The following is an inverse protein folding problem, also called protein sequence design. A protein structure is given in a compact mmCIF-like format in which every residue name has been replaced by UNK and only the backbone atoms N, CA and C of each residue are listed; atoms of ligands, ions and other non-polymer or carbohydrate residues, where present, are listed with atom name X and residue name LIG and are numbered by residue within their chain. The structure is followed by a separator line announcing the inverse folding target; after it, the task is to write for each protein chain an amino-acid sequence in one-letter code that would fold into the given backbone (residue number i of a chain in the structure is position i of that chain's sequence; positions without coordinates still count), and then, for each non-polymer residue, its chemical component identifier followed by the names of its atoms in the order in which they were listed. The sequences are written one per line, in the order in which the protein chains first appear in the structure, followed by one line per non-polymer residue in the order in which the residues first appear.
data_IF_694884428494
#
_entry.id   IF_694884428494
#
_cell.length_a   1.000
_cell.length_b   1.000
_cell.length_c   1.000
_cell.angle_alpha   90.00
_cell.angle_beta   90.00
_cell.angle_gamma   90.00
#
_symmetry.space_group_name_H-M   'P 1'
#
loop_
_entity.id
_entity.type
_entity.pdbx_description
1 polymer ?
#
# COMPACT_ATOMS: atom_id res chain seq x y z
N UNK A 1 28.90 3.71 2.89
CA UNK A 1 28.37 4.20 1.35
C UNK A 1 28.62 5.37 0.87
N UNK A 2 29.48 5.72 -0.11
CA UNK A 2 29.09 7.06 -0.67
C UNK A 2 28.87 7.32 -1.73
N UNK A 3 27.48 8.33 -2.38
CA UNK A 3 27.53 8.60 -3.46
C UNK A 3 27.63 10.06 -4.11
N UNK A 4 27.89 10.29 -5.54
CA UNK A 4 27.42 12.11 -5.74
C UNK A 4 26.98 11.95 -6.98
N UNK A 5 25.97 13.05 -6.87
CA UNK A 5 25.17 12.72 -8.53
C UNK A 5 25.75 14.05 -8.66
N UNK A 6 26.05 14.20 -10.37
CA UNK A 6 26.63 15.04 -10.88
C UNK A 6 25.75 16.63 -11.17
N UNK A 7 26.58 17.48 -12.13
CA UNK A 7 25.55 18.52 -12.00
C UNK A 7 24.72 18.25 -13.09
N UNK A 8 23.13 19.09 -13.14
CA UNK A 8 22.50 18.95 -14.52
C UNK A 8 22.13 20.36 -14.39
N UNK A 9 22.42 21.10 -15.91
CA UNK A 9 22.24 22.54 -15.97
C UNK A 9 20.57 23.38 -15.51
N UNK A 10 20.58 24.05 -14.68
CA UNK A 10 19.34 24.45 -14.66
C UNK A 10 18.44 23.56 -13.60
N UNK A 11 18.90 22.38 -13.15
CA UNK A 11 18.21 21.46 -12.30
C UNK A 11 19.04 21.50 -10.67
N UNK A 12 19.95 20.93 -10.81
CA UNK A 12 20.55 20.72 -9.83
C UNK A 12 22.35 20.83 -9.66
N UNK A 13 23.17 21.26 -8.95
CA UNK A 13 24.37 21.56 -8.80
C UNK A 13 24.96 19.89 -8.24
N UNK A 14 24.25 19.42 -8.08
CA UNK A 14 25.11 17.61 -7.39
C UNK A 14 24.96 17.85 -6.20
N UNK A 15 24.81 16.53 -5.79
CA UNK A 15 24.38 16.29 -4.21
C UNK A 15 25.45 15.38 -3.72
N UNK A 16 26.32 14.92 -2.96
CA UNK A 16 26.85 14.09 -1.83
C UNK A 16 26.00 13.39 -0.72
N UNK A 17 25.91 12.11 -1.42
CA UNK A 17 25.06 11.17 -0.30
C UNK A 17 26.53 10.37 0.55
N UNK A 18 26.02 9.99 1.92
CA UNK A 18 26.77 9.51 2.44
C UNK A 18 25.73 8.33 3.87
N UNK A 19 26.06 6.92 3.79
CA UNK A 19 25.44 6.65 4.58
C UNK A 19 26.15 5.41 5.73
N UNK A 20 26.52 5.43 6.74
CA UNK A 20 27.18 4.85 8.01
C UNK A 20 26.26 4.05 8.60
N UNK A 21 26.57 2.24 8.93
CA UNK A 21 25.45 2.03 9.68
C UNK A 21 26.42 1.02 9.70
N UNK A 22 26.43 0.57 11.27
CA UNK A 22 26.88 -0.44 12.30
C UNK A 22 25.35 -1.35 12.73
N UNK A 23 25.56 -2.74 12.79
CA UNK A 23 24.88 -3.94 13.57
C UNK A 23 25.35 -4.86 14.05
N UNK A 24 24.91 -5.25 14.88
CA UNK A 24 25.32 -6.37 15.90
C UNK A 24 24.41 -6.84 15.94
N UNK A 25 24.04 -8.57 15.74
CA UNK A 25 23.39 -9.51 15.96
C UNK A 25 23.90 -10.29 17.18
N UNK A 26 22.96 -10.92 18.03
CA UNK A 26 23.18 -11.77 19.26
C UNK A 26 21.96 -12.72 18.77
N UNK A 27 21.94 -13.70 19.86
CA UNK A 27 21.29 -15.13 19.70
C UNK A 27 19.66 -14.61 20.33
N UNK A 28 18.61 -15.35 20.06
CA UNK A 28 17.38 -15.18 20.23
C UNK A 28 16.52 -13.94 19.52
N UNK A 29 16.89 -13.84 18.31
CA UNK A 29 16.06 -12.77 17.64
C UNK A 29 16.63 -11.44 18.21
N UNK A 30 17.93 -10.69 18.63
CA UNK A 30 18.28 -9.99 19.43
C UNK A 30 19.14 -9.08 18.55
N UNK A 31 19.32 -7.91 18.38
CA UNK A 31 20.31 -7.19 17.84
C UNK A 31 20.48 -5.60 18.04
N UNK A 32 21.06 -4.82 18.25
CA UNK A 32 21.18 -3.37 18.18
C UNK A 32 21.91 -2.67 17.19
N UNK A 33 21.85 -1.73 16.34
CA UNK A 33 22.49 -0.81 15.81
C UNK A 33 22.43 0.98 15.56
N UNK A 34 22.93 0.92 14.56
CA UNK A 34 22.67 2.44 14.42
C UNK A 34 22.98 3.04 13.15
N UNK A 35 22.75 4.28 12.26
CA UNK A 35 22.91 4.55 11.46
C UNK A 35 23.04 6.23 11.02
N UNK A 36 23.80 6.73 10.39
CA UNK A 36 23.87 7.61 10.15
C UNK A 36 24.21 8.27 8.61
N UNK A 37 22.76 8.97 8.35
CA UNK A 37 23.09 9.32 6.91
C UNK A 37 23.36 10.70 6.91
N UNK A 38 23.98 11.43 5.43
CA UNK A 38 24.17 12.77 5.27
C UNK A 38 23.92 13.14 3.81
N UNK A 39 23.38 14.08 3.74
CA UNK A 39 23.46 14.51 2.46
C UNK A 39 24.00 16.34 2.32
N UNK A 40 25.11 16.65 1.27
CA UNK A 40 25.68 17.47 1.24
C UNK A 40 24.96 18.12 -0.29
N UNK A 41 24.56 19.21 -0.47
CA UNK A 41 24.20 20.32 -1.79
C UNK A 41 25.75 20.42 -2.37
N UNK A 42 25.82 20.02 -3.56
CA UNK A 42 27.60 20.88 -3.90
C UNK A 42 27.39 22.60 -4.43
N UNK A 43 26.04 23.17 -5.28
CA UNK A 43 26.11 24.27 -5.31
C UNK A 43 26.35 25.45 -3.89
N UNK A 44 26.50 27.01 -4.23
CA UNK A 44 26.76 27.78 -3.12
C UNK A 44 25.60 28.27 -2.77
N UNK A 45 24.19 27.66 -2.42
CA UNK A 45 23.10 27.57 -1.50
C UNK A 45 23.17 26.01 -0.92
N UNK A 46 23.75 25.32 -1.33
CA UNK A 46 24.23 24.19 -1.17
C UNK A 46 24.33 23.85 1.12
N UNK A 47 23.90 22.97 1.68
CA UNK A 47 23.60 22.88 3.02
C UNK A 47 24.07 21.62 3.49
N UNK A 48 24.81 21.37 4.33
CA UNK A 48 24.04 19.56 4.93
C UNK A 48 22.85 19.23 6.19
N UNK A 49 22.56 18.43 5.68
CA UNK A 49 21.61 17.62 5.92
C UNK A 49 22.24 16.25 6.96
N UNK A 50 21.89 15.79 8.42
CA UNK A 50 22.22 15.03 8.62
C UNK A 50 21.11 14.11 9.50
N UNK A 51 20.98 12.51 9.78
CA UNK A 51 20.18 12.06 10.15
C UNK A 51 20.74 11.19 10.87
N UNK A 52 20.69 10.65 11.93
CA UNK A 52 21.20 9.54 13.17
C UNK A 52 19.84 8.84 13.52
N UNK A 53 20.82 7.45 13.73
CA UNK A 53 19.44 7.23 14.19
C UNK A 53 20.07 5.64 15.07
N UNK A 54 18.83 5.04 16.24
CA UNK A 54 19.49 4.02 16.89
C UNK A 54 18.01 2.87 16.39
N UNK A 55 18.90 1.66 16.78
CA UNK A 55 17.23 0.86 16.50
C UNK A 55 17.44 -0.59 17.14
N UNK A 56 17.25 -1.31 17.37
CA UNK A 56 17.30 -2.91 18.07
C UNK A 56 15.71 -3.77 17.85
N UNK A 57 16.31 -4.60 18.42
CA UNK A 57 15.07 -5.64 18.60
C UNK A 57 15.68 -6.69 19.73
N UNK A 58 14.98 -6.57 20.69
CA UNK A 58 15.12 -7.86 21.71
C UNK A 58 14.39 -9.00 22.01
N UNK A 59 14.51 -10.55 21.54
CA UNK A 59 13.27 -11.38 21.48
C UNK A 59 13.49 -12.06 22.86
N UNK A 60 12.25 -12.74 23.96
CA UNK A 60 12.21 -13.08 24.50
C UNK A 60 11.72 -14.03 24.60
N UNK A 61 12.65 -15.71 24.99
CA UNK A 61 11.92 -16.90 24.95
C UNK A 61 11.62 -17.24 22.81
N UNK A 62 11.05 -17.69 22.31
CA UNK A 62 10.39 -18.25 21.20
C UNK A 62 9.09 -17.32 20.78
N UNK A 63 8.89 -16.62 22.04
CA UNK A 63 7.21 -16.27 21.42
C UNK A 63 7.39 -14.35 21.63
N UNK A 64 8.14 -13.93 22.00
CA UNK A 64 8.30 -12.43 22.32
C UNK A 64 9.43 -11.57 21.75
N UNK A 65 9.19 -10.79 21.27
CA UNK A 65 9.82 -9.78 20.64
C UNK A 65 9.61 -8.08 20.83
N UNK A 66 10.53 -7.21 21.62
CA UNK A 66 10.59 -6.18 21.82
C UNK A 66 11.49 -5.34 20.35
N UNK A 67 11.01 -4.48 20.08
CA UNK A 67 11.94 -3.20 19.07
C UNK A 67 11.35 -2.25 18.97
N UNK A 68 12.79 -1.48 18.84
CA UNK A 68 12.94 -0.21 19.38
C UNK A 68 13.84 0.70 18.31
N UNK A 69 13.15 1.40 17.89
CA UNK A 69 13.70 2.13 17.04
C UNK A 69 13.82 4.23 17.86
N UNK A 70 14.81 4.80 17.46
CA UNK A 70 14.90 6.39 17.27
C UNK A 70 15.68 6.94 16.30
N UNK A 71 14.95 8.06 16.14
CA UNK A 71 15.88 8.98 15.27
C UNK A 71 15.88 10.83 15.05
N UNK A 72 17.00 11.13 14.98
CA UNK A 72 17.48 12.49 14.96
C UNK A 72 17.69 13.11 13.56
N UNK A 73 16.97 14.46 13.29
CA UNK A 73 17.50 14.84 11.84
C UNK A 73 17.57 16.32 12.10
N UNK A 74 18.51 16.75 11.65
CA UNK A 74 18.93 18.47 11.28
C UNK A 74 17.47 18.53 10.39
N UNK A 75 16.96 20.10 11.64
CA UNK A 75 15.79 20.60 10.83
C UNK A 75 16.29 21.02 9.40
N UNK A 76 14.97 21.40 8.50
CA UNK A 76 14.85 21.87 7.66
C UNK A 76 15.54 23.67 7.12
N UNK A 77 16.10 24.20 6.37
CA UNK A 77 17.03 25.18 6.36
C UNK A 77 15.63 26.56 6.63
N UNK A 78 16.22 27.25 7.58
CA UNK A 78 14.99 27.99 8.09
C UNK A 78 14.38 28.47 9.81
N UNK A 79 14.04 26.80 9.73
CA UNK A 79 14.55 26.52 11.12
C UNK A 79 15.10 27.00 12.60
N UNK A 80 14.72 27.07 12.91
CA UNK A 80 15.82 27.70 14.41
C UNK A 80 15.55 26.86 15.47
N UNK A 81 16.69 25.95 16.08
CA UNK A 81 16.67 24.93 16.71
C UNK A 81 15.93 23.59 15.98
N UNK A 82 16.73 22.41 17.23
CA UNK A 82 16.26 21.11 16.57
C UNK A 82 14.94 20.58 17.53
N UNK A 83 14.26 21.19 18.34
CA UNK A 83 13.00 21.27 18.94
C UNK A 83 12.42 20.24 18.02
N UNK A 84 11.36 18.91 18.01
CA UNK A 84 10.38 18.24 16.94
C UNK A 84 11.34 17.84 16.05
N UNK A 85 12.76 17.75 15.58
CA UNK A 85 13.44 16.87 14.61
C UNK A 85 13.60 15.28 15.64
N UNK A 86 12.66 14.79 15.96
CA UNK A 86 13.30 13.74 16.25
C UNK A 86 11.39 12.35 15.23
N UNK A 87 11.97 10.88 15.90
CA UNK A 87 10.59 9.92 15.50
C UNK A 87 11.07 8.84 16.08
N UNK A 88 9.98 8.18 16.42
CA UNK A 88 10.89 6.66 17.39
C UNK A 88 9.56 6.04 17.79
N UNK A 89 9.94 4.46 17.33
CA UNK A 89 8.62 3.59 17.58
C UNK A 89 9.14 2.97 18.46
N UNK A 90 8.53 2.20 19.31
CA UNK A 90 8.06 0.93 20.43
C UNK A 90 6.95 0.06 19.80
N UNK A 91 7.59 -1.14 19.90
CA UNK A 91 6.85 -2.19 19.31
C UNK A 91 6.86 -3.81 20.34
N UNK A 92 5.85 -4.55 20.52
CA UNK A 92 6.04 -5.76 21.25
C UNK A 92 4.89 -6.41 20.76
N UNK A 93 5.83 -7.69 20.13
CA UNK A 93 5.12 -8.27 19.90
C UNK A 93 5.44 -10.02 20.38
N UNK A 94 3.96 -10.34 20.60
CA UNK A 94 3.96 -11.98 20.96
C UNK A 94 3.35 -12.78 20.22
N UNK A 95 4.38 -13.65 19.54
CA UNK A 95 3.48 -14.85 18.57
C UNK A 95 3.64 -16.04 19.14
N UNK A 96 2.75 -17.12 19.19
CA UNK A 96 2.26 -18.40 19.33
C UNK A 96 1.65 -19.18 18.40
N UNK A 97 1.72 -20.38 18.11
CA UNK A 97 0.65 -21.11 17.60
C UNK A 97 -0.77 -20.57 17.44
N UNK A 98 -1.27 -20.11 19.05
CA UNK A 98 -2.57 -19.79 18.83
C UNK A 98 -3.01 -18.45 19.00
N UNK A 99 -1.90 -17.51 19.25
CA UNK A 99 -2.14 -15.81 19.17
C UNK A 99 -1.02 -15.22 18.87
N UNK A 100 -1.71 -14.14 18.26
CA UNK A 100 -0.71 -13.03 17.61
C UNK A 100 -1.07 -11.76 18.49
N UNK A 101 -0.16 -11.29 19.09
CA UNK A 101 -0.39 -9.58 19.79
C UNK A 101 0.56 -8.83 19.21
N UNK A 102 -0.17 -7.75 19.17
CA UNK A 102 0.92 -6.31 18.97
C UNK A 102 0.90 -5.77 19.36
N UNK A 103 1.52 -4.82 20.09
CA UNK A 103 1.06 -3.05 20.44
C UNK A 103 2.61 -2.45 20.09
N UNK A 104 2.26 -0.97 19.18
CA UNK A 104 2.87 -0.59 18.83
C UNK A 104 2.97 0.83 19.23
N UNK A 105 3.63 1.73 19.49
CA UNK A 105 3.63 3.07 19.24
C UNK A 105 4.90 3.79 18.51
N UNK A 106 4.33 4.72 17.37
CA UNK A 106 5.33 5.49 17.29
C UNK A 106 5.25 6.92 17.11
N UNK A 107 5.88 7.97 17.04
CA UNK A 107 5.60 9.56 17.01
C UNK A 107 6.69 9.90 15.98
N UNK A 108 6.41 10.94 15.21
CA UNK A 108 7.38 11.75 14.40
C UNK A 108 6.82 12.86 14.96
N UNK A 109 8.13 14.17 15.45
CA UNK A 109 8.13 15.14 15.62
C UNK A 109 7.58 15.97 13.98
N UNK A 110 7.29 17.09 14.41
CA UNK A 110 6.87 18.72 13.26
C UNK A 110 7.88 18.89 12.19
N UNK A 111 9.19 18.23 13.03
CA UNK A 111 10.25 18.90 12.28
C UNK A 111 11.79 18.05 11.90
N UNK A 112 10.51 16.81 11.92
CA UNK A 112 11.94 15.85 11.49
C UNK A 112 11.87 15.41 9.69
N UNK A 113 13.25 15.88 9.12
CA UNK A 113 13.51 16.13 7.96
C UNK A 113 14.66 14.88 7.51
N UNK A 114 14.73 14.06 7.20
CA UNK A 114 15.76 13.20 7.04
C UNK A 114 16.07 13.73 5.36
N UNK A 115 15.78 13.85 4.70
CA UNK A 115 15.84 14.32 3.14
C UNK A 115 16.59 13.03 2.33
N UNK A 116 17.80 12.24 2.49
CA UNK A 116 18.18 10.71 1.93
C UNK A 116 16.42 10.16 1.43
N UNK A 117 16.00 10.03 3.04
CA UNK A 117 14.11 9.41 2.86
C UNK A 117 13.05 10.28 2.91
N UNK A 118 12.10 9.44 2.89
CA UNK A 118 10.67 9.99 2.92
C UNK A 118 9.92 9.47 4.05
N UNK A 119 9.16 10.50 4.43
CA UNK A 119 8.33 10.84 5.28
C UNK A 119 6.81 10.67 4.93
N UNK A 120 6.15 10.39 5.03
CA UNK A 120 5.07 10.71 4.71
C UNK A 120 3.53 11.58 5.31
N UNK A 121 3.87 11.56 6.92
CA UNK A 121 3.32 12.25 8.15
C UNK A 121 4.28 13.06 8.94
N UNK A 122 3.99 13.80 9.46
CA UNK A 122 4.72 15.18 10.29
C UNK A 122 3.81 15.22 11.35
N UNK A 123 4.23 15.34 12.56
CA UNK A 123 3.44 16.26 13.91
C UNK A 123 2.48 15.31 14.36
N UNK A 124 2.45 14.07 14.51
CA UNK A 124 1.77 12.92 14.58
C UNK A 124 2.05 12.14 15.96
N UNK A 125 1.47 11.34 17.01
CA UNK A 125 1.80 10.21 17.69
C UNK A 125 0.26 8.97 16.54
N UNK A 126 0.71 7.59 16.71
CA UNK A 126 0.12 6.75 16.60
C UNK A 126 -0.19 5.31 17.16
N UNK A 127 -1.03 5.09 17.94
CA UNK A 127 -1.13 3.68 18.59
C UNK A 127 -1.42 2.51 17.43
N UNK A 128 -1.00 1.29 17.70
CA UNK A 128 -1.10 0.76 16.89
C UNK A 128 -1.63 -0.30 18.40
N UNK A 129 -2.83 -1.89 17.87
CA UNK A 129 -3.19 -2.91 19.19
C UNK A 129 -4.12 -3.88 17.88
N UNK A 130 -3.28 -5.07 18.34
CA UNK A 130 -3.77 -6.28 17.39
C UNK A 130 -3.71 -7.31 18.75
N UNK A 131 -4.87 -8.10 18.36
CA UNK A 131 -5.20 -9.45 19.32
C UNK A 131 -5.57 -10.18 18.18
N UNK A 132 -5.34 -11.28 17.29
CA UNK A 132 -5.55 -12.38 16.66
C UNK A 132 -5.63 -14.00 17.39
N UNK A 133 -6.70 -14.44 17.74
CA UNK A 133 -6.54 -15.84 17.97
C UNK A 133 -6.73 -16.61 16.38
N UNK A 134 -6.20 -18.16 16.76
CA UNK A 134 -6.13 -19.22 15.91
C UNK A 134 -6.42 -20.60 16.59
N UNK A 135 -7.42 -20.96 16.24
CA UNK A 135 -8.57 -22.29 16.61
C UNK A 135 -8.37 -22.94 15.25
N UNK A 136 -8.22 -24.02 15.35
CA UNK A 136 -8.52 -25.24 14.55
C UNK A 136 -9.25 -26.14 15.18
N UNK A 137 -10.66 -26.13 15.22
CA UNK A 137 -11.60 -27.58 15.34
C UNK A 137 -11.38 -28.46 14.78
N UNK A 138 -11.22 -29.86 14.98
CA UNK A 138 -11.40 -30.80 14.53
C UNK A 138 -12.11 -31.77 13.58
N UNK A 139 -13.74 -31.43 13.99
CA UNK A 139 -15.00 -32.00 13.34
C UNK A 139 -15.99 -31.16 13.69
N UNK A 140 -15.88 -29.47 13.29
CA UNK A 140 -16.87 -28.59 12.95
C UNK A 140 -17.04 -27.92 12.04
N UNK A 141 -18.45 -28.60 11.32
CA UNK A 141 -18.78 -28.06 9.98
C UNK A 141 -17.75 -27.78 9.09
N UNK A 142 -16.62 -28.76 7.93
CA UNK A 142 -15.50 -27.96 7.36
C UNK A 142 -14.80 -27.65 7.87
N UNK A 143 -14.56 -26.65 8.99
CA UNK A 143 -14.17 -25.59 9.05
C UNK A 143 -12.55 -26.20 9.27
N UNK A 144 -11.55 -25.69 8.50
CA UNK A 144 -10.14 -25.58 8.71
C UNK A 144 -9.35 -24.85 10.15
N UNK A 145 -9.65 -23.68 9.87
CA UNK A 145 -9.53 -22.43 11.26
C UNK A 145 -10.17 -21.56 10.84
N UNK A 146 -10.44 -21.27 12.52
CA UNK A 146 -11.08 -19.92 12.76
C UNK A 146 -9.91 -18.78 13.34
N UNK A 147 -10.30 -17.27 12.91
CA UNK A 147 -8.92 -16.76 13.45
C UNK A 147 -9.69 -15.38 14.15
N UNK A 148 -10.70 -15.35 15.00
CA UNK A 148 -11.22 -14.22 15.14
C UNK A 148 -10.15 -13.59 15.57
N UNK A 149 -10.34 -11.77 15.28
CA UNK A 149 -9.26 -11.19 15.77
C UNK A 149 -10.16 -9.95 16.17
N UNK A 150 -9.13 -8.85 16.66
CA UNK A 150 -9.29 -7.01 16.71
C UNK A 150 -8.00 -6.52 16.35
N UNK A 151 -8.13 -5.52 15.53
CA UNK A 151 -7.05 -4.51 15.03
C UNK A 151 -7.61 -2.88 15.27
N UNK A 152 -6.92 -2.30 16.13
CA UNK A 152 -6.98 -1.31 16.16
C UNK A 152 -5.79 -0.26 15.64
N UNK A 153 -5.74 0.81 15.10
CA UNK A 153 -4.57 2.10 14.75
C UNK A 153 -5.43 3.38 14.72
N UNK A 154 -4.88 4.61 15.03
CA UNK A 154 -5.37 5.47 14.86
C UNK A 154 -3.85 6.69 15.13
N UNK A 155 -4.26 7.92 14.39
CA UNK A 155 -3.78 8.80 14.34
C UNK A 155 -3.59 10.71 15.61
N UNK A 156 -3.30 10.91 16.19
CA UNK A 156 -3.24 12.17 16.74
C UNK A 156 -2.15 13.06 16.36
N UNK A 157 -2.57 14.66 16.07
CA UNK A 157 -1.42 15.39 15.83
C UNK A 157 -1.11 15.49 17.42
N UNK A 158 0.29 16.19 17.52
CA UNK A 158 1.14 16.30 18.43
C UNK A 158 0.47 17.73 19.16
N UNK A 159 0.37 18.54 18.18
CA UNK A 159 0.08 20.00 18.39
C UNK A 159 -1.36 20.25 19.25
N UNK A 160 -2.46 19.76 19.31
CA UNK A 160 -3.60 19.66 19.59
C UNK A 160 -4.28 18.51 20.55
N UNK A 161 -3.64 17.10 20.19
CA UNK A 161 -4.36 16.16 20.19
C UNK A 161 -5.23 15.77 19.31
N UNK A 162 -5.67 16.20 18.13
CA UNK A 162 -6.94 16.59 17.30
C UNK A 162 -6.33 14.65 16.86
N UNK A 163 -7.88 14.28 16.53
CA UNK A 163 -7.73 12.80 15.91
C UNK A 163 -7.88 12.52 14.41
N UNK A 164 -7.06 12.55 13.65
CA UNK A 164 -7.42 12.56 12.19
C UNK A 164 -7.63 11.59 11.43
N UNK A 165 -7.69 10.06 11.75
CA UNK A 165 -7.75 8.95 11.61
C UNK A 165 -7.89 7.98 12.48
N UNK A 166 -8.92 7.11 12.96
CA UNK A 166 -8.84 5.92 13.79
C UNK A 166 -9.80 4.97 12.89
N UNK A 167 -9.08 3.86 13.26
CA UNK A 167 -9.51 2.37 12.26
C UNK A 167 -9.66 1.34 13.88
N UNK A 168 -11.09 1.22 13.62
CA UNK A 168 -11.32 -0.17 14.99
C UNK A 168 -11.75 -1.09 14.02
N UNK A 169 -11.66 -2.55 13.99
CA UNK A 169 -11.75 -3.43 13.28
C UNK A 169 -11.88 -4.96 13.62
N UNK A 170 -13.31 -5.13 13.98
CA UNK A 170 -13.46 -6.53 14.91
C UNK A 170 -13.80 -7.25 13.69
N UNK A 171 -13.21 -8.94 13.79
CA UNK A 171 -13.22 -9.75 12.58
C UNK A 171 -12.96 -11.46 12.91
N UNK A 172 -14.27 -12.27 12.26
CA UNK A 172 -13.67 -13.84 12.44
C UNK A 172 -13.21 -13.86 10.95
N UNK A 173 -11.95 -14.10 10.84
CA UNK A 173 -11.71 -15.28 9.14
C UNK A 173 -12.27 -16.84 9.66
N UNK A 174 -12.62 -17.23 8.80
CA UNK A 174 -13.90 -19.03 8.87
C UNK A 174 -13.12 -19.16 7.24
N UNK A 175 -12.18 -20.22 7.58
CA UNK A 175 -11.28 -21.23 6.77
C UNK A 175 -12.26 -22.51 6.74
N UNK A 176 -12.46 -22.49 5.41
CA UNK A 176 -12.81 -24.49 5.19
C UNK A 176 -12.09 -25.04 4.55
N UNK A 177 -11.72 -26.49 4.84
CA UNK A 177 -11.04 -27.59 4.39
C UNK A 177 -11.31 -27.27 2.98
N UNK A 178 -12.50 -27.47 2.44
CA UNK A 178 -12.34 -27.41 0.56
C UNK A 178 -11.68 -25.79 -0.18
N UNK A 179 -11.37 -25.12 0.68
CA UNK A 179 -10.74 -23.80 0.65
C UNK A 179 -11.54 -22.19 0.60
N UNK A 180 -12.44 -22.61 0.39
CA UNK A 180 -13.79 -21.41 1.08
C UNK A 180 -13.48 -20.97 1.81
N UNK A 181 -13.76 -19.07 1.84
CA UNK A 181 -13.17 -18.78 3.20
C UNK A 181 -14.56 -17.59 3.07
N UNK A 182 -14.93 -17.17 4.35
CA UNK A 182 -15.58 -15.57 4.76
C UNK A 182 -15.29 -15.38 6.04
N UNK A 183 -14.95 -13.94 5.58
CA UNK A 183 -14.41 -13.15 6.82
C UNK A 183 -15.74 -12.16 6.92
N UNK A 184 -16.20 -12.04 8.37
CA UNK A 184 -17.54 -11.26 9.17
C UNK A 184 -17.08 -10.30 9.66
N UNK A 185 -16.43 -9.27 9.38
CA UNK A 185 -15.73 -7.87 9.54
C UNK A 185 -16.37 -7.11 10.18
N UNK A 186 -16.50 -6.33 11.02
CA UNK A 186 -16.83 -4.45 11.06
C UNK A 186 -15.81 -3.86 11.62
N UNK A 187 -15.90 -2.38 10.52
CA UNK A 187 -15.00 -1.26 10.67
C UNK A 187 -15.05 -0.53 11.29
N UNK A 188 -14.76 0.16 12.39
CA UNK A 188 -15.35 1.72 13.12
C UNK A 188 -14.45 2.39 12.54
N UNK A 189 -14.52 3.60 11.77
CA UNK A 189 -13.55 4.41 10.91
C UNK A 189 -13.50 5.79 11.83
N UNK A 190 -12.92 6.64 12.18
CA UNK A 190 -13.06 7.99 12.21
C UNK A 190 -12.18 9.17 11.59
N UNK A 191 -12.56 10.06 10.77
CA UNK A 191 -12.25 10.44 9.58
C UNK A 191 -11.94 12.03 10.33
N UNK A 192 -11.04 12.80 10.72
CA UNK A 192 -10.77 13.64 10.69
C UNK A 192 -10.40 14.92 9.93
N UNK A 193 -11.61 15.37 9.04
CA UNK A 193 -11.41 16.11 7.94
C UNK A 193 -10.96 17.60 8.90
N UNK A 194 -9.81 18.56 8.57
CA UNK A 194 -9.53 19.79 9.10
C UNK A 194 -10.24 20.77 7.81
N UNK A 195 -9.81 20.71 6.47
CA UNK A 195 -9.88 21.38 5.60
C UNK A 195 -11.22 20.71 4.60
N UNK A 196 -12.10 21.28 3.75
CA UNK A 196 -12.90 20.79 2.97
C UNK A 196 -12.29 20.32 1.72
N UNK A 197 -12.60 19.78 1.00
CA UNK A 197 -12.43 18.44 -0.07
C UNK A 197 -13.37 18.08 -0.96
N UNK A 198 -12.94 18.38 -2.44
CA UNK A 198 -14.07 17.50 -3.28
C UNK A 198 -13.32 15.87 -3.26
N UNK A 199 -14.38 15.64 -3.07
CA UNK A 199 -14.64 14.12 -3.01
C UNK A 199 -14.67 13.23 -4.29
N UNK A 200 -15.56 14.02 -5.14
CA UNK A 200 -15.78 13.81 -6.70
C UNK A 200 -16.17 15.14 -6.68
N UNK A 201 -15.70 15.39 -8.62
CA UNK A 201 -16.30 16.68 -8.71
C UNK A 201 -17.45 17.13 -8.96
N UNK A 202 -17.82 18.36 -7.95
CA UNK A 202 -18.62 18.99 -7.58
C UNK A 202 -19.26 18.73 -6.39
N UNK A 203 -18.57 17.38 -5.92
CA UNK A 203 -19.38 17.12 -4.49
C UNK A 203 -18.10 17.20 -2.88
N UNK A 204 -18.41 18.26 -2.21
CA UNK A 204 -17.66 18.11 -1.16
C UNK A 204 -17.99 17.59 0.30
N UNK A 205 -16.92 17.48 0.79
CA UNK A 205 -16.62 16.88 2.52
C UNK A 205 -16.35 18.33 3.06
N UNK A 206 -17.21 18.69 3.59
CA UNK A 206 -16.67 19.98 5.20
C UNK A 206 -15.86 19.01 5.96
N UNK A 207 -15.32 20.12 6.70
CA UNK A 207 -14.40 19.57 7.97
C UNK A 207 -15.50 19.45 8.96
N UNK A 208 -15.01 17.86 9.46
CA UNK A 208 -15.59 17.73 10.93
C UNK A 208 -14.79 16.10 11.37
N UNK A 209 -15.32 15.86 12.58
CA UNK A 209 -15.14 14.58 12.32
C UNK A 209 -16.16 13.67 12.07
N UNK A 210 -15.83 12.61 11.51
CA UNK A 210 -17.02 11.33 10.90
C UNK A 210 -16.46 10.52 11.56
N UNK A 211 -17.70 9.89 12.43
CA UNK A 211 -17.63 8.68 13.29
C UNK A 211 -18.19 7.51 12.76
N UNK A 212 -17.54 6.52 11.62
CA UNK A 212 -18.70 5.37 11.20
C UNK A 212 -18.32 4.34 11.55
N UNK A 213 -19.52 3.64 11.02
CA UNK A 213 -19.71 1.99 10.99
C UNK A 213 -19.71 1.17 9.85
N UNK A 214 -19.33 0.27 9.42
CA UNK A 214 -19.15 -0.17 8.34
C UNK A 214 -18.97 -1.90 7.98
N UNK A 215 -20.10 -2.53 7.99
CA UNK A 215 -20.40 -3.63 7.60
C UNK A 215 -19.09 -4.17 6.31
N UNK A 216 -18.15 -5.41 6.69
CA UNK A 216 -16.87 -5.65 5.66
C UNK A 216 -16.97 -7.16 5.87
N UNK A 217 -17.56 -7.58 5.15
CA UNK A 217 -17.38 -8.70 4.23
C UNK A 217 -16.53 -9.45 3.32
N UNK A 218 -15.78 -10.62 3.56
CA UNK A 218 -14.88 -10.97 2.62
C UNK A 218 -15.28 -11.94 1.95
N UNK A 219 -15.50 -12.28 0.61
CA UNK A 219 -15.84 -13.98 0.72
C UNK A 219 -14.81 -14.59 -0.36
N UNK A 220 -14.21 -15.56 -0.80
CA UNK A 220 -13.25 -16.51 -1.69
C UNK A 220 -13.59 -17.83 -1.66
N UNK A 221 -13.81 -17.75 -3.03
CA UNK A 221 -13.77 -19.52 -3.43
C UNK A 221 -12.39 -20.21 -3.63
N UNK A 222 -12.50 -21.34 -3.64
CA UNK A 222 -10.98 -22.13 -3.50
C UNK A 222 -10.51 -21.77 -4.73
N UNK A 223 -9.24 -20.90 -3.91
CA UNK A 223 -8.68 -19.88 -4.97
C UNK A 223 -7.54 -20.87 -5.99
N UNK A 224 -7.64 -22.34 -5.76
CA UNK A 224 -6.59 -23.35 -6.39
C UNK A 224 -7.65 -23.88 -7.45
N UNK A 225 -8.66 -23.77 -7.68
CA UNK A 225 -9.75 -24.23 -8.96
C UNK A 225 -9.23 -23.16 -10.07
N UNK A 226 -9.62 -24.07 -11.13
CA UNK A 226 -9.31 -23.21 -12.30
C UNK A 226 -10.42 -21.94 -12.53
N UNK A 227 -11.75 -21.72 -12.05
CA UNK A 227 -12.49 -20.65 -11.68
C UNK A 227 -12.53 -20.18 -10.25
N UNK A 228 -12.30 -19.08 -10.09
CA UNK A 228 -12.31 -18.23 -8.50
C UNK A 228 -12.90 -16.78 -8.51
N UNK A 229 -13.49 -17.08 -7.28
CA UNK A 229 -14.12 -15.23 -6.74
C UNK A 229 -13.31 -15.41 -5.65
N UNK A 230 -13.46 -13.81 -5.67
CA UNK A 230 -13.20 -12.96 -4.54
C UNK A 230 -13.99 -11.95 -4.44
N UNK A 231 -14.94 -11.92 -3.19
CA UNK A 231 -15.90 -10.59 -3.18
C UNK A 231 -15.30 -9.51 -1.78
N UNK A 232 -15.27 -8.42 -2.28
CA UNK A 232 -15.11 -8.07 -0.93
C UNK A 232 -16.54 -6.76 -0.50
N UNK A 233 -17.43 -6.64 0.00
CA UNK A 233 -18.42 -6.02 0.31
C UNK A 233 -17.86 -5.45 1.73
N UNK A 234 -18.51 -3.55 1.34
CA UNK A 234 -18.20 -2.56 2.59
C UNK A 234 -19.64 -2.14 2.34
N UNK A 235 -20.52 -1.72 3.37
CA UNK A 235 -21.67 -1.20 3.86
C UNK A 235 -22.06 -0.63 5.14
N UNK A 236 -21.83 1.14 4.88
CA UNK A 236 -22.27 1.48 5.58
C UNK A 236 -22.00 3.09 6.08
N UNK A 237 -21.51 3.92 6.45
CA UNK A 237 -21.10 5.37 7.29
C UNK A 237 -19.86 5.33 6.19
N UNK A 238 -19.96 6.50 5.80
CA UNK A 238 -19.00 6.89 5.16
C UNK A 238 -18.60 8.31 4.34
N UNK A 239 -17.90 9.11 5.23
CA UNK A 239 -17.59 10.74 5.91
C UNK A 239 -19.22 11.24 6.10
N UNK A 240 -20.12 12.27 6.24
CA UNK A 240 -21.67 12.82 6.00
C UNK A 240 -22.54 11.44 5.39
N UNK A 241 -22.26 10.08 5.36
CA UNK A 241 -23.31 9.75 4.28
C UNK A 241 -23.15 8.08 4.43
N UNK A 242 -23.64 7.43 3.62
CA UNK A 242 -23.57 5.99 3.22
C UNK A 242 -22.51 5.48 2.05
N UNK A 243 -22.20 4.65 2.10
CA UNK A 243 -21.49 3.82 0.73
C UNK A 243 -21.89 1.75 1.26
N UNK A 244 -22.41 2.24 -0.12
CA UNK A 244 -22.33 0.37 -0.36
C UNK A 244 -20.93 0.73 -1.66
N UNK A 245 -20.01 -0.89 -1.61
CA UNK A 245 -18.92 -0.98 -2.08
C UNK A 245 -18.73 -2.61 -2.52
N UNK A 246 -18.70 -2.92 -3.29
CA UNK A 246 -18.49 -3.94 -4.17
C UNK A 246 -17.22 -4.35 -5.13
N UNK A 247 -16.11 -5.07 -3.93
CA UNK A 247 -14.84 -5.27 -4.91
C UNK A 247 -14.99 -6.62 -5.25
N UNK A 248 -15.04 -7.25 -5.89
CA UNK A 248 -14.95 -8.31 -7.22
C UNK A 248 -13.80 -8.36 -7.71
N UNK A 249 -13.22 -9.69 -7.61
CA UNK A 249 -12.36 -10.56 -8.77
C UNK A 249 -12.72 -11.78 -9.11
N UNK A 250 -12.73 -11.80 -10.19
CA UNK A 250 -12.66 -12.91 -10.94
C UNK A 250 -11.36 -13.94 -11.53
N UNK A 251 -11.41 -14.65 -11.39
CA UNK A 251 -10.26 -15.33 -11.87
C UNK A 251 -10.96 -16.96 -12.73
N UNK A 252 -10.14 -16.53 -13.97
CA UNK A 252 -10.20 -18.22 -14.72
C UNK A 252 -8.83 -18.40 -15.09
N UNK A 253 -8.32 -20.09 -15.10
CA UNK A 253 -7.55 -20.38 -16.32
C UNK A 253 -8.10 -21.31 -16.61
N UNK A 254 -7.39 -22.00 -17.40
CA UNK A 254 -8.21 -22.94 -18.45
C UNK A 254 -6.68 -23.77 -18.72
N UNK A 255 -6.17 -24.94 -18.61
CA UNK A 255 -5.24 -25.95 -18.67
C UNK A 255 -3.81 -25.17 -18.01
N UNK A 256 -3.01 -24.96 -19.11
CA UNK A 256 -1.82 -24.63 -18.92
C UNK A 256 -1.58 -22.99 -19.80
N UNK A 257 -2.24 -23.14 -20.87
CA UNK A 257 -1.77 -21.78 -21.60
C UNK A 257 -3.08 -20.31 -21.32
N UNK A 258 -4.18 -20.81 -20.54
CA UNK A 258 -4.44 -19.24 -20.71
C UNK A 258 -5.01 -18.82 -19.07
N UNK A 259 -4.70 -17.90 -19.08
CA UNK A 259 -5.42 -17.07 -16.93
C UNK A 259 -5.88 -15.93 -17.77
N UNK A 260 -6.85 -15.88 -17.19
CA UNK A 260 -7.40 -14.23 -17.39
C UNK A 260 -7.94 -13.81 -15.64
N UNK A 261 -8.43 -12.65 -15.44
CA UNK A 261 -8.16 -11.86 -14.24
C UNK A 261 -9.45 -10.50 -14.59
N UNK A 262 -10.23 -10.61 -14.02
CA UNK A 262 -11.43 -9.62 -13.62
C UNK A 262 -11.64 -8.71 -12.58
N UNK A 263 -11.23 -7.97 -12.23
CA UNK A 263 -11.49 -6.78 -10.81
C UNK A 263 -12.33 -6.11 -11.29
N UNK A 264 -13.46 -5.63 -10.55
CA UNK A 264 -14.67 -4.66 -10.73
C UNK A 264 -14.62 -3.92 -8.98
N UNK A 265 -14.04 -2.97 -8.89
CA UNK A 265 -14.27 -1.69 -7.58
C UNK A 265 -15.85 -1.09 -8.03
N UNK A 266 -16.67 -0.97 -7.60
CA UNK A 266 -17.65 -0.46 -7.63
C UNK A 266 -18.35 0.09 -6.48
N UNK A 267 -18.51 1.53 -6.28
CA UNK A 267 -18.98 2.34 -4.95
C UNK A 267 -20.04 3.15 -5.55
N UNK A 268 -21.51 3.13 -4.85
CA UNK A 268 -21.82 3.75 -4.34
C UNK A 268 -22.33 4.43 -2.97
N UNK A 269 -22.28 6.03 -3.39
CA UNK A 269 -22.12 6.94 -2.71
C UNK A 269 -23.39 7.70 -1.99
N UNK A 270 -24.13 7.83 -1.42
CA UNK A 270 -24.75 8.60 -0.54
C UNK A 270 -24.71 9.26 0.35
N UNK A 271 -24.59 11.01 -0.20
CA UNK A 271 -24.27 12.22 1.16
C UNK A 271 -25.35 12.64 1.62
N UNK A 272 -25.54 13.25 2.92
CA UNK A 272 -26.67 13.75 3.82
C UNK A 272 -26.84 15.14 2.89
N UNK A 273 -25.94 15.56 2.56
CA UNK A 273 -26.11 17.03 2.12
C UNK A 273 -26.72 16.75 0.41
N UNK A 274 -27.32 15.82 -0.37
CA UNK A 274 -28.31 15.29 -1.11
C UNK A 274 -26.97 14.71 -2.12
N UNK A 275 -25.33 14.90 -1.88
CA UNK A 275 -24.65 14.26 -2.57
C UNK A 275 -24.32 12.73 -2.96
N UNK A 276 -25.05 12.44 -4.46
CA UNK A 276 -25.27 10.99 -4.81
C UNK A 276 -24.13 10.84 -5.85
N UNK A 277 -23.69 10.10 -5.77
CA UNK A 277 -22.23 9.32 -7.11
C UNK A 277 -21.87 7.93 -7.26
N UNK A 278 -21.27 7.78 -8.07
CA UNK A 278 -21.10 5.83 -8.35
C UNK A 278 -19.81 6.53 -9.11
N UNK A 279 -18.74 5.59 -8.43
CA UNK A 279 -17.53 5.18 -9.11
C UNK A 279 -17.69 4.03 -9.22
N UNK A 280 -16.80 3.13 -10.74
CA UNK A 280 -16.71 2.18 -11.17
C UNK A 280 -15.69 2.13 -11.85
N UNK A 281 -14.77 1.02 -11.36
CA UNK A 281 -13.61 1.06 -11.81
C UNK A 281 -13.40 -0.29 -12.31
N UNK A 282 -13.12 -0.95 -13.50
CA UNK A 282 -12.97 -2.52 -13.82
C UNK A 282 -11.69 -2.90 -14.73
N UNK A 283 -11.28 -3.59 -14.70
CA UNK A 283 -9.85 -4.03 -15.01
C UNK A 283 -10.02 -5.74 -15.75
N UNK A 284 -9.36 -5.92 -16.79
CA UNK A 284 -9.38 -7.21 -17.38
C UNK A 284 -7.88 -7.31 -17.60
N UNK A 285 -7.80 -8.66 -17.22
CA UNK A 285 -6.20 -9.30 -17.29
C UNK A 285 -6.39 -10.43 -18.36
N UNK A 286 -6.05 -10.00 -19.49
CA UNK A 286 -5.78 -11.83 -20.20
C UNK A 286 -4.72 -12.34 -20.51
N UNK A 287 -4.65 -13.69 -20.94
CA UNK A 287 -2.94 -14.23 -21.32
C UNK A 287 -3.26 -15.35 -21.84
N UNK A 288 -2.31 -15.57 -23.25
CA UNK A 288 -2.82 -16.67 -23.51
C UNK A 288 -1.11 -17.21 -24.13
N UNK A 289 -0.81 -18.50 -23.54
CA UNK A 289 0.45 -19.12 -23.86
C UNK A 289 0.49 -19.74 -25.09
N UNK A 290 0.95 -19.48 -26.76
CA UNK A 290 1.11 -20.25 -27.33
C UNK A 290 2.02 -21.61 -27.85
N UNK A 291 3.10 -20.91 -26.83
CA UNK A 291 4.17 -22.05 -26.45
C UNK A 291 4.97 -21.90 -24.90
N UNK A 292 5.56 -22.45 -24.44
CA UNK A 292 6.23 -22.26 -23.15
C UNK A 292 7.15 -20.70 -23.06
N UNK A 293 7.05 -19.98 -24.64
CA UNK A 293 8.34 -19.06 -25.36
C UNK A 293 7.46 -17.62 -25.63
N UNK A 294 6.46 -18.19 -26.10
CA UNK A 294 5.26 -17.32 -26.85
C UNK A 294 3.75 -16.74 -26.26
N UNK A 295 4.13 -15.82 -25.93
CA UNK A 295 2.68 -15.15 -25.52
C UNK A 295 1.71 -14.33 -25.77
N UNK A 296 0.38 -13.80 -25.69
CA UNK A 296 -0.08 -13.21 -25.94
C UNK A 296 -0.92 -12.48 -24.39
N UNK A 297 -0.52 -11.06 -24.32
CA UNK A 297 -1.12 -10.64 -22.71
C UNK A 297 -2.25 -9.07 -23.67
N UNK A 298 -3.05 -9.22 -22.90
CA UNK A 298 -3.95 -7.78 -23.08
C UNK A 298 -4.56 -7.69 -21.63
N UNK A 299 -4.18 -6.37 -21.40
CA UNK A 299 -4.75 -5.57 -20.15
C UNK A 299 -5.85 -4.39 -20.80
N UNK A 300 -7.06 -4.43 -20.13
CA UNK A 300 -8.53 -3.43 -20.36
C UNK A 300 -8.65 -2.83 -19.52
N UNK A 301 -8.84 -1.32 -19.07
CA UNK A 301 -9.08 -0.84 -17.62
C UNK A 301 -10.19 -0.05 -18.39
N UNK A 302 -11.38 0.43 -17.64
CA UNK A 302 -12.69 1.55 -17.68
C UNK A 302 -12.15 2.13 -16.49
N UNK A 303 -12.63 3.59 -16.61
CA UNK A 303 -12.80 4.05 -15.04
C UNK A 303 -13.61 5.26 -15.35
N UNK A 304 -15.18 5.05 -14.62
CA UNK A 304 -16.20 5.96 -14.90
C UNK A 304 -16.29 7.81 -14.31
N UNK A 305 -15.63 7.58 -13.23
CA UNK A 305 -14.97 9.11 -12.85
C UNK A 305 -14.08 9.57 -14.05
N UNK A 306 -13.69 9.14 -14.52
CA UNK A 306 -12.53 10.00 -15.12
C UNK A 306 -13.21 10.04 -16.90
N UNK A 307 -13.96 9.21 -17.09
CA UNK A 307 -14.25 8.67 -18.53
C UNK A 307 -13.41 8.10 -19.27
N UNK A 308 -12.45 7.31 -18.38
CA UNK A 308 -11.19 7.12 -19.64
C UNK A 308 -11.06 5.63 -19.98
N UNK A 309 -11.17 5.01 -20.44
CA UNK A 309 -10.57 3.29 -21.27
C UNK A 309 -9.22 3.96 -21.34
N UNK A 310 -8.81 2.54 -21.17
CA UNK A 310 -7.69 1.85 -21.52
C UNK A 310 -7.24 0.75 -22.33
N UNK A 311 -6.95 0.43 -23.06
CA UNK A 311 -5.93 -1.01 -23.37
C UNK A 311 -4.21 -0.86 -23.91
N UNK A 312 -4.13 -2.27 -23.26
CA UNK A 312 -2.51 -2.39 -23.92
C UNK A 312 -2.61 -3.95 -24.03
N UNK A 313 -2.39 -4.20 -25.07
CA UNK A 313 -2.00 -5.46 -26.15
C UNK A 313 -0.70 -5.54 -25.95
N UNK A 314 0.08 -7.22 -25.85
CA UNK A 314 1.22 -7.67 -25.85
C UNK A 314 1.48 -8.78 -26.69
N UNK A 315 1.99 -8.72 -27.78
CA UNK A 315 2.46 -9.91 -28.15
C UNK A 315 3.73 -10.19 -27.61
N UNK A 316 4.39 -11.66 -27.40
CA UNK A 316 5.91 -11.77 -26.68
C UNK A 316 6.51 -12.84 -26.74
N UNK A 317 7.55 -12.76 -27.58
CA UNK A 317 8.25 -14.09 -27.94
C UNK A 317 9.36 -13.93 -27.60
N UNK A 318 9.84 -14.78 -26.45
CA UNK A 318 10.85 -14.67 -25.42
C UNK A 318 11.88 -15.64 -25.78
N UNK A 319 13.00 -15.63 -25.78
CA UNK A 319 14.41 -16.29 -26.49
C UNK A 319 15.23 -16.25 -25.16
N UNK A 320 14.92 -15.34 -24.34
CA UNK A 320 16.35 -16.04 -22.78
C UNK A 320 15.53 -14.71 -21.91
N UNK A 321 15.74 -14.93 -20.33
CA UNK A 321 15.64 -13.45 -19.73
C UNK A 321 15.41 -12.71 -20.30
N UNK A 322 14.93 -11.27 -20.26
CA UNK A 322 14.75 -10.10 -20.85
C UNK A 322 14.78 -9.90 -22.81
N UNK A 323 15.26 -10.81 -23.36
CA UNK A 323 15.46 -10.85 -24.66
C UNK A 323 14.45 -11.44 -25.57
N UNK A 324 14.46 -11.08 -26.70
CA UNK A 324 13.09 -11.43 -27.59
C UNK A 324 12.66 -10.24 -28.03
N UNK A 325 11.34 -10.96 -28.60
CA UNK A 325 10.18 -9.96 -30.10
C UNK A 325 9.25 -9.15 -28.74
N UNK A 326 9.05 -8.01 -28.93
CA UNK A 326 7.55 -7.42 -28.40
C UNK A 326 7.49 -6.69 -29.19
N UNK A 327 5.82 -7.26 -29.13
CA UNK A 327 4.88 -5.96 -30.32
C UNK A 327 4.09 -5.42 -28.95
N UNK A 328 4.08 -4.49 -29.01
CA UNK A 328 2.76 -3.39 -27.83
C UNK A 328 2.26 -2.73 -28.59
N UNK A 329 0.87 -2.80 -28.33
CA UNK A 329 0.11 -1.60 -29.04
C UNK A 329 -0.69 -1.08 -27.40
N UNK A 330 -0.90 0.23 -27.71
CA UNK A 330 -1.66 1.28 -26.34
C UNK A 330 -2.22 2.18 -26.90
N UNK A 331 -3.62 1.81 -26.90
CA UNK A 331 -5.08 2.89 -26.58
C UNK A 331 -5.13 3.10 -25.23
N UNK A 332 -5.11 4.65 -24.87
CA UNK A 332 -6.03 5.40 -24.03
C UNK A 332 -6.67 6.26 -24.58
N UNK A 333 -7.95 6.60 -24.16
CA UNK A 333 -9.14 7.27 -24.71
C UNK A 333 -9.30 7.98 -23.55
N UNK A 334 -9.58 9.03 -23.16
CA UNK A 334 -9.90 10.14 -22.28
C UNK A 334 -11.33 10.88 -22.91
N UNK A 335 -12.45 10.99 -22.45
CA UNK A 335 -13.79 11.63 -22.62
C UNK A 335 -14.22 12.94 -22.03
N UNK A 336 -13.34 12.92 -21.20
CA UNK A 336 -13.84 14.36 -20.29
C UNK A 336 -12.61 15.57 -20.92
N UNK A 337 -13.43 15.97 -21.68
CA UNK A 337 -13.23 17.17 -22.27
C UNK A 337 -13.19 18.04 -23.72
N UNK A 338 -14.11 18.96 -24.03
CA UNK A 338 -14.20 19.82 -25.13
C UNK A 338 -13.32 20.58 -25.74
N UNK A 339 -12.00 20.73 -26.64
CA UNK A 339 -12.68 19.97 -27.77
C UNK A 339 -10.82 19.15 -28.13
N UNK A 340 -10.57 18.66 -27.20
CA UNK A 340 -9.57 17.27 -28.02
C UNK A 340 -9.88 16.20 -27.01
N UNK A 341 -10.57 15.03 -27.77
CA UNK A 341 -10.57 14.00 -27.70
C UNK A 341 -9.00 13.31 -27.77
N UNK A 342 -8.09 12.89 -26.82
CA UNK A 342 -6.96 12.76 -26.06
C UNK A 342 -7.06 11.22 -26.37
N UNK A 343 -7.35 10.83 -27.59
CA UNK A 343 -6.87 9.35 -28.08
C UNK A 343 -5.46 9.27 -27.91
N UNK A 344 -4.66 8.77 -27.38
CA UNK A 344 -3.38 7.91 -27.54
C UNK A 344 -3.30 6.71 -28.16
N UNK A 345 -2.53 6.65 -29.11
CA UNK A 345 -2.40 5.33 -29.60
C UNK A 345 -0.66 5.08 -29.85
N UNK A 346 -0.44 4.30 -29.27
CA UNK A 346 1.32 4.06 -29.44
C UNK A 346 1.42 2.12 -29.91
N UNK A 347 2.42 2.33 -30.85
CA UNK A 347 2.76 0.69 -31.33
C UNK A 347 4.09 0.84 -31.33
N UNK A 348 4.55 -0.19 -30.01
CA UNK A 348 6.03 -0.34 -30.33
C UNK A 348 6.54 -1.29 -30.17
N UNK A 349 7.66 -1.79 -31.50
CA UNK A 349 8.35 -2.62 -31.67
C UNK A 349 9.39 -2.74 -30.81
N UNK A 350 10.34 -3.83 -30.12
CA UNK A 350 11.52 -4.17 -29.40
C UNK A 350 11.73 -5.27 -30.27
N UNK A 351 13.18 -5.62 -30.27
CA UNK A 351 13.69 -6.49 -30.57
C UNK A 351 14.86 -6.45 -29.88
N UNK A 352 15.51 -7.38 -28.59
CA UNK A 352 16.64 -7.40 -27.90
C UNK A 352 17.19 -9.12 -28.54
N UNK A 353 19.03 -9.24 -28.10
CA UNK A 353 19.65 -10.34 -28.42
C UNK A 353 20.47 -10.25 -27.43
N UNK A 354 20.52 -11.54 -26.85
CA UNK A 354 21.50 -11.61 -25.53
C UNK A 354 22.44 -12.42 -26.90
N UNK A 355 23.80 -12.05 -26.91
CA UNK A 355 24.96 -13.10 -27.44
C UNK A 355 26.35 -13.35 -26.36
N UNK A 356 26.95 -14.21 -26.31
CA UNK A 356 28.15 -14.57 -25.90
C UNK A 356 28.90 -14.56 -26.52
N UNK A 357 30.01 -13.75 -26.24
CA UNK A 357 31.56 -13.43 -27.25
C UNK A 357 32.64 -14.62 -26.50
N UNK A 358 32.31 -15.67 -25.86
CA UNK A 358 33.55 -16.13 -25.22
C UNK A 358 32.77 -17.98 -25.07
N UNK A 359 31.95 -18.18 -26.26
CA UNK A 359 31.91 -19.55 -26.13
C UNK A 359 31.84 -20.32 -27.33
#
# INVERSE_FOLDING_TARGET
LNMRTGSVKNVSDGDDYGVFRLKKELPNRTYFGGMVTRKKGLGDAGYINQSYSVDGALGIGDAIQLIGFAAKTDPAPGIKGNNDSYAYVLEANRNTQSFTNQIRYSEVGKNFNPEMGFVKRLGYRKVLFRILNRTRPKDFFGILELRPHITYWGYWKLEDGFQETGFLHIDNHWEFRNGFRIDTGINFTKEGVVDSFQIVSGKWVPPSTYDNKELHIRTNTNLTKPFSIILVTKIGGFFNGDRKNFDTTLRYRFGDRFTSEVISKYNDVKLDDGGEFITHLMRGRLTYALASNIYIQSLLQYNNQSDEWSMNWRFIWQQSAATGLYIVYNEAQDYDGIPITKSTKSFVLKYSYLFDIMN
#
